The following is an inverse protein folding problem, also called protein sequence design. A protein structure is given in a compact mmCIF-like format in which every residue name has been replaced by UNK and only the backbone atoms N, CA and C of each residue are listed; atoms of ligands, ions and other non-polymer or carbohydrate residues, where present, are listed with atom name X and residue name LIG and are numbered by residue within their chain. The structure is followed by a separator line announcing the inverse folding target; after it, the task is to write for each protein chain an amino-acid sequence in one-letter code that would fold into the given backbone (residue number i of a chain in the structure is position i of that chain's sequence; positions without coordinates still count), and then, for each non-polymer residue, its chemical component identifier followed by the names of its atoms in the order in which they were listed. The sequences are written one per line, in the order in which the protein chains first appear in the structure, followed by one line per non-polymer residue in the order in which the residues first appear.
data_IF_211434782163
#
_entry.id   IF_211434782163
#
_cell.length_a   1.000
_cell.length_b   1.000
_cell.length_c   1.000
_cell.angle_alpha   90.00
_cell.angle_beta   90.00
_cell.angle_gamma   90.00
#
_symmetry.space_group_name_H-M   'P 1'
#
loop_
_entity.id
_entity.type
_entity.pdbx_description
1 polymer ?
#
# COMPACT_ATOMS: atom_id res chain seq x y z
N UNK A 1 -18.79 -7.27 16.77
CA UNK A 1 -19.44 -6.71 16.24
C UNK A 1 -19.24 -5.10 16.11
N UNK A 2 -18.57 -4.91 14.97
CA UNK A 2 -17.02 -3.65 14.51
C UNK A 2 -18.25 -2.61 13.84
N UNK A 3 -18.86 -1.88 14.96
CA UNK A 3 -19.40 0.28 14.70
C UNK A 3 -18.44 0.58 13.70
N UNK A 4 -18.47 0.37 12.47
CA UNK A 4 -18.36 1.49 11.55
C UNK A 4 -19.26 2.90 11.42
N UNK A 5 -18.69 4.17 11.84
CA UNK A 5 -19.13 5.30 12.06
C UNK A 5 -18.28 6.25 12.22
N UNK A 6 -18.18 7.47 11.60
CA UNK A 6 -18.81 8.17 10.21
C UNK A 6 -17.64 8.90 9.76
N UNK A 7 -17.96 8.52 7.99
CA UNK A 7 -17.03 9.29 7.17
C UNK A 7 -17.00 10.98 7.16
N UNK A 8 -15.64 11.85 6.81
CA UNK A 8 -15.51 13.07 6.33
C UNK A 8 -15.80 12.17 4.64
N UNK A 9 -17.08 12.80 4.23
CA UNK A 9 -16.99 12.80 2.68
C UNK A 9 -16.50 12.60 1.94
N UNK A 10 -15.52 11.93 0.87
CA UNK A 10 -15.31 12.21 0.02
C UNK A 10 -16.05 11.79 -1.08
N UNK A 11 -16.26 12.81 -2.09
CA UNK A 11 -16.84 12.28 -2.62
C UNK A 11 -16.83 11.23 -3.72
N UNK A 12 -17.28 9.89 -3.16
CA UNK A 12 -17.09 8.60 -4.03
C UNK A 12 -18.14 8.42 -4.72
N UNK A 13 -17.66 8.42 -5.97
CA UNK A 13 -18.36 7.96 -7.32
C UNK A 13 -18.03 6.09 -7.01
N UNK A 14 -18.77 5.79 -5.97
CA UNK A 14 -18.67 4.34 -6.36
C UNK A 14 -19.72 3.91 -7.74
N UNK A 15 -19.13 3.92 -9.07
CA UNK A 15 -19.63 3.28 -10.00
C UNK A 15 -20.24 2.16 -9.76
N UNK A 16 -21.59 2.64 -10.08
CA UNK A 16 -22.04 1.39 -9.65
C UNK A 16 -21.89 0.19 -11.13
N UNK A 17 -22.46 -0.62 -11.24
CA UNK A 17 -21.09 -2.02 -11.36
C UNK A 17 -21.84 -2.22 -13.25
N UNK A 18 -22.66 -1.27 -14.11
CA UNK A 18 -23.37 -1.19 -15.14
C UNK A 18 -22.27 -0.31 -16.13
N UNK A 19 -22.03 0.82 -15.57
CA UNK A 19 -20.72 1.90 -16.39
C UNK A 19 -19.57 1.19 -16.95
N UNK A 20 -18.30 0.59 -15.73
CA UNK A 20 -17.76 -0.85 -16.43
C UNK A 20 -18.21 -1.68 -17.50
N UNK A 21 -19.34 -2.35 -17.53
CA UNK A 21 -19.61 -3.09 -18.33
C UNK A 21 -19.54 -2.48 -20.31
N UNK A 22 -19.77 -1.01 -19.79
CA UNK A 22 -19.31 -0.72 -20.96
C UNK A 22 -18.28 -0.04 -21.80
N UNK A 23 -16.99 0.35 -20.84
CA UNK A 23 -15.98 0.44 -21.37
C UNK A 23 -14.96 -0.90 -21.69
N UNK A 24 -15.65 -1.75 -21.39
CA UNK A 24 -14.75 -3.04 -21.48
C UNK A 24 -15.44 -3.92 -22.82
N UNK A 25 -15.93 -3.40 -23.55
CA UNK A 25 -16.39 -3.49 -25.43
C UNK A 25 -15.71 -3.22 -26.10
N UNK A 26 -14.75 -4.02 -26.51
CA UNK A 26 -14.04 -3.53 -27.90
C UNK A 26 -13.58 -4.68 -28.03
N UNK A 27 -14.04 -5.87 -28.75
CA UNK A 27 -14.56 -5.69 -30.34
C UNK A 27 -15.15 -6.65 -30.26
N UNK A 28 -16.40 -7.36 -31.46
CA UNK A 28 -16.04 -7.15 -32.77
C UNK A 28 -17.88 -6.96 -33.09
N UNK A 29 -17.98 -5.90 -33.93
CA UNK A 29 -18.79 -6.31 -35.64
C UNK A 29 -19.61 -4.94 -36.11
N UNK A 30 -19.14 -4.88 -37.02
CA UNK A 30 -19.65 -4.00 -38.42
C UNK A 30 -21.44 -4.29 -38.48
N UNK A 31 -21.63 -3.66 -38.28
CA UNK A 31 -23.41 -3.07 -39.34
C UNK A 31 -23.90 -2.30 -39.05
N UNK A 32 -23.53 -1.15 -39.92
CA UNK A 32 -24.80 0.09 -40.35
C UNK A 32 -26.27 0.02 -39.91
N UNK A 33 -26.30 1.25 -39.56
CA UNK A 33 -27.84 1.84 -39.46
C UNK A 33 -27.58 3.13 -38.77
N UNK A 34 -27.80 3.99 -39.89
CA UNK A 34 -28.51 5.87 -39.71
C UNK A 34 -29.58 5.58 -39.07
N UNK A 35 -29.34 6.78 -38.02
CA UNK A 35 -30.71 7.86 -37.67
C UNK A 35 -30.07 9.11 -37.04
N UNK A 36 -29.77 10.05 -38.16
CA UNK A 36 -29.69 11.61 -37.35
C UNK A 36 -30.40 11.67 -36.35
N UNK A 37 -30.19 12.43 -35.28
CA UNK A 37 -30.91 13.29 -34.54
C UNK A 37 -29.95 14.61 -34.24
N UNK A 38 -29.89 15.76 -34.39
CA UNK A 38 -28.61 16.89 -33.86
C UNK A 38 -28.75 17.34 -32.89
N UNK A 39 -27.64 17.50 -31.94
CA UNK A 39 -27.89 18.69 -31.38
C UNK A 39 -26.45 19.01 -30.11
N UNK A 40 -25.91 19.53 -30.21
CA UNK A 40 -24.66 19.96 -29.29
C UNK A 40 -23.56 19.99 -28.74
N UNK A 41 -22.64 20.12 -29.04
CA UNK A 41 -20.98 20.15 -28.34
C UNK A 41 -20.26 19.16 -27.84
N UNK A 42 -19.16 19.07 -29.02
CA UNK A 42 -17.73 18.61 -28.19
C UNK A 42 -17.34 19.70 -27.64
N UNK A 43 -16.79 19.22 -26.48
CA UNK A 43 -15.81 19.76 -25.89
C UNK A 43 -15.64 19.04 -24.19
N UNK A 44 -14.67 18.44 -24.34
CA UNK A 44 -14.05 18.59 -22.95
C UNK A 44 -14.35 17.35 -22.08
N UNK A 45 -14.32 16.46 -22.39
CA UNK A 45 -14.23 14.83 -21.78
C UNK A 45 -12.84 14.60 -20.88
N UNK A 46 -11.88 14.89 -21.46
CA UNK A 46 -10.23 14.44 -21.05
C UNK A 46 -9.89 14.45 -19.89
N UNK A 47 -10.47 15.76 -18.95
CA UNK A 47 -9.91 15.76 -17.63
C UNK A 47 -10.41 15.78 -16.63
N UNK A 48 -9.12 15.03 -15.68
CA UNK A 48 -9.43 14.26 -14.21
C UNK A 48 -9.68 13.00 -13.92
N UNK A 49 -8.86 12.15 -14.83
CA UNK A 49 -8.78 10.60 -14.48
C UNK A 49 -7.71 10.30 -13.70
N UNK A 50 -7.61 10.94 -12.63
CA UNK A 50 -6.26 10.85 -11.56
C UNK A 50 -5.95 9.56 -10.88
N UNK A 51 -7.06 8.72 -10.66
CA UNK A 51 -7.23 7.25 -10.03
C UNK A 51 -7.79 6.16 -10.85
N UNK A 52 -7.04 4.77 -11.24
CA UNK A 52 -7.92 4.00 -12.20
C UNK A 52 -7.03 2.54 -11.15
N UNK A 53 -8.86 1.97 -10.92
CA UNK A 53 -8.69 0.98 -9.96
C UNK A 53 -9.10 -0.25 -10.64
N UNK A 54 -8.66 -1.52 -10.35
CA UNK A 54 -8.18 -2.61 -11.31
C UNK A 54 -8.89 -3.70 -10.89
N UNK A 55 -9.83 -4.30 -10.36
CA UNK A 55 -10.67 -5.56 -9.38
C UNK A 55 -10.24 -6.72 -10.17
N UNK A 56 -9.76 -7.89 -9.89
CA UNK A 56 -10.47 -9.29 -10.14
C UNK A 56 -10.35 -9.74 -12.10
N UNK A 57 -10.09 -9.94 -12.55
CA UNK A 57 -10.19 -10.70 -13.97
C UNK A 57 -8.74 -11.46 -14.14
N UNK A 58 -9.08 -12.90 -15.25
CA UNK A 58 -8.02 -13.36 -15.75
C UNK A 58 -7.02 -12.88 -16.70
N UNK A 59 -6.27 -12.41 -16.24
CA UNK A 59 -4.69 -11.94 -16.59
C UNK A 59 -5.00 -10.62 -17.72
N UNK A 60 -4.19 -9.43 -17.52
CA UNK A 60 -3.95 -8.51 -18.64
C UNK A 60 -3.60 -8.68 -19.51
N UNK A 61 -4.52 -8.90 -20.69
CA UNK A 61 -3.99 -9.24 -22.50
C UNK A 61 -3.42 -8.14 -22.62
N UNK A 62 -2.08 -8.29 -23.78
CA UNK A 62 -1.03 -7.17 -24.61
C UNK A 62 -2.04 -6.05 -25.16
N UNK A 63 -3.12 -6.27 -25.04
CA UNK A 63 -3.85 -4.68 -25.82
C UNK A 63 -4.70 -4.49 -24.47
N UNK A 64 -4.72 -4.76 -23.74
CA UNK A 64 -5.32 -4.00 -21.86
C UNK A 64 -4.18 -3.98 -21.45
N UNK A 65 -2.40 -4.01 -21.53
CA UNK A 65 -1.78 -3.37 -21.11
C UNK A 65 -1.08 -2.26 -21.61
N UNK A 66 -1.41 -2.16 -23.37
CA UNK A 66 -1.45 -0.96 -23.92
C UNK A 66 -1.85 -0.46 -23.87
N UNK A 67 -3.50 -0.25 -23.69
CA UNK A 67 -4.52 0.60 -23.08
C UNK A 67 -4.24 1.38 -22.21
N UNK A 68 -3.52 0.59 -20.98
CA UNK A 68 -3.40 0.99 -19.48
C UNK A 68 -2.14 2.02 -19.31
N UNK A 69 -1.18 1.74 -20.16
CA UNK A 69 0.30 2.58 -20.13
C UNK A 69 -0.32 3.41 -20.85
N UNK A 70 -1.27 3.66 -22.33
CA UNK A 70 -1.72 5.02 -22.36
C UNK A 70 -2.39 5.93 -21.59
N UNK A 71 -3.18 5.48 -20.86
CA UNK A 71 -3.96 6.05 -19.81
C UNK A 71 -3.02 6.81 -18.43
N UNK A 72 -2.07 5.95 -18.37
CA UNK A 72 -0.80 6.24 -17.88
C UNK A 72 0.20 7.43 -17.55
N UNK A 73 -0.16 7.95 -18.96
CA UNK A 73 0.15 9.45 -19.38
C UNK A 73 -0.35 10.09 -18.89
N UNK A 74 -1.71 10.22 -18.35
CA UNK A 74 -2.56 11.23 -17.21
C UNK A 74 -2.71 10.53 -15.97
N UNK A 75 -2.45 9.32 -15.50
CA UNK A 75 -2.79 8.89 -14.23
C UNK A 75 -1.41 9.16 -12.91
N UNK A 76 -2.01 9.67 -12.21
CA UNK A 76 -1.44 9.60 -10.44
C UNK A 76 -1.33 8.39 -10.29
N UNK A 77 -2.84 7.52 -10.00
CA UNK A 77 -2.27 6.16 -9.07
C UNK A 77 -3.20 5.55 -9.84
N UNK A 78 -2.63 4.03 -9.74
CA UNK A 78 -2.49 2.86 -10.26
C UNK A 78 -2.78 1.98 -9.35
N UNK A 79 -4.32 1.33 -8.90
CA UNK A 79 -4.37 0.55 -8.02
C UNK A 79 -4.87 -0.67 -9.17
N UNK A 80 -4.32 -2.17 -8.77
CA UNK A 80 -4.32 -3.19 -8.95
C UNK A 80 -4.14 -4.52 -8.17
N UNK A 81 -5.39 -5.20 -8.21
CA UNK A 81 -4.61 -6.75 -7.63
C UNK A 81 -3.44 -7.04 -8.04
N UNK A 82 -2.91 -7.79 -6.69
CA UNK A 82 -1.32 -8.26 -7.43
C UNK A 82 -1.46 -9.44 -8.68
N UNK A 83 -2.32 -10.05 -8.37
CA UNK A 83 -2.46 -11.24 -9.55
C UNK A 83 -2.61 -10.56 -10.86
N UNK A 84 -2.84 -9.20 -11.51
CA UNK A 84 -2.73 -8.67 -12.48
C UNK A 84 -0.94 -8.15 -12.80
N UNK A 85 -0.35 -8.27 -11.69
CA UNK A 85 0.89 -7.77 -11.95
C UNK A 85 2.20 -8.54 -13.08
N UNK A 86 2.82 -8.34 -14.29
CA UNK A 86 3.54 -9.05 -14.66
C UNK A 86 4.73 -8.38 -15.04
N UNK A 87 5.79 -9.17 -15.63
CA UNK A 87 6.83 -8.35 -16.47
C UNK A 87 6.66 -7.41 -17.37
N UNK A 88 5.48 -8.05 -18.65
CA UNK A 88 4.90 -7.01 -19.47
C UNK A 88 4.46 -5.85 -18.88
N UNK A 89 3.79 -6.11 -18.18
CA UNK A 89 3.13 -4.79 -17.42
C UNK A 89 4.32 -3.76 -17.16
N UNK A 90 5.17 -4.49 -15.96
CA UNK A 90 5.87 -3.33 -15.54
C UNK A 90 6.68 -2.55 -16.48
N UNK A 91 7.55 -3.50 -17.75
CA UNK A 91 8.33 -3.19 -18.59
C UNK A 91 7.31 -2.24 -19.98
N UNK A 92 6.23 -2.63 -20.03
CA UNK A 92 5.94 -1.31 -20.33
C UNK A 92 5.39 -0.16 -19.95
N UNK A 93 4.93 -0.21 -18.45
CA UNK A 93 5.25 1.51 -17.64
C UNK A 93 6.68 1.85 -17.39
N UNK A 94 7.78 0.67 -17.54
CA UNK A 94 8.80 1.36 -17.87
C UNK A 94 9.21 1.77 -19.19
N UNK A 95 8.39 1.41 -20.34
CA UNK A 95 9.27 1.81 -21.93
C UNK A 95 8.63 3.49 -22.09
N UNK A 96 7.53 3.97 -21.29
CA UNK A 96 6.66 4.89 -21.62
C UNK A 96 7.37 6.06 -21.23
N UNK A 97 7.81 6.78 -21.82
CA UNK A 97 8.81 8.05 -21.19
C UNK A 97 7.33 9.19 -21.03
N UNK A 98 6.43 9.06 -21.13
CA UNK A 98 5.67 9.82 -20.90
C UNK A 98 4.54 9.72 -19.32
N UNK A 99 4.42 8.92 -19.04
CA UNK A 99 3.96 8.22 -17.92
C UNK A 99 4.42 8.86 -16.42
N UNK A 100 3.29 9.68 -15.80
CA UNK A 100 3.35 10.19 -15.09
C UNK A 100 2.89 9.72 -13.59
N UNK A 101 3.50 8.26 -13.44
CA UNK A 101 2.57 7.96 -12.57
C UNK A 101 3.42 7.83 -11.40
N UNK A 102 2.42 8.56 -10.15
CA UNK A 102 3.43 9.01 -8.17
C UNK A 102 3.05 8.11 -7.66
N UNK A 103 1.74 7.24 -8.07
CA UNK A 103 1.74 6.25 -7.07
C UNK A 103 1.11 4.42 -7.54
N UNK A 104 1.58 3.54 -7.44
CA UNK A 104 0.99 2.09 -7.67
C UNK A 104 0.89 1.35 -6.07
N UNK A 105 -0.95 1.18 -6.42
CA UNK A 105 -1.29 0.58 -5.34
C UNK A 105 -1.64 -0.98 -5.71
N UNK A 106 -0.95 -1.73 -5.02
CA UNK A 106 -1.49 -3.47 -5.46
C UNK A 106 -1.69 -3.95 -3.92
N UNK A 107 -3.08 -4.71 -4.30
CA UNK A 107 -3.80 -5.29 -3.23
C UNK A 107 -3.16 -7.07 -3.20
N UNK A 108 -2.84 -7.80 -2.04
CA UNK A 108 -2.44 -8.84 -2.09
C UNK A 108 -3.56 -9.38 -1.27
N UNK A 109 -4.54 -10.48 -1.83
CA UNK A 109 -5.76 -11.58 -1.17
C UNK A 109 -4.90 -12.88 -1.33
N UNK A 110 -5.18 -13.61 -0.22
CA UNK A 110 -5.74 -15.18 -0.43
C UNK A 110 -6.03 -15.81 -1.88
N UNK A 111 -6.93 -15.47 -2.32
CA UNK A 111 -8.09 -15.58 -2.92
C UNK A 111 -6.87 -15.86 -4.72
N UNK A 112 -5.91 -15.05 -4.62
CA UNK A 112 -5.08 -15.03 -5.93
C UNK A 112 -4.27 -15.63 -6.11
N UNK A 113 -4.23 -16.66 -5.18
CA UNK A 113 -2.71 -17.90 -5.69
C UNK A 113 -3.41 -18.65 -6.71
N UNK A 114 -2.05 -19.02 -7.46
CA UNK A 114 -0.89 -18.46 -7.33
C UNK A 114 -0.20 -17.44 -8.03
N UNK A 115 -0.03 -16.22 -7.05
CA UNK A 115 0.92 -15.32 -7.00
C UNK A 115 1.62 -15.05 -8.64
N UNK A 116 1.55 -14.48 -9.05
CA UNK A 116 2.56 -14.12 -10.51
C UNK A 116 4.04 -13.74 -9.92
N UNK A 117 4.79 -14.69 -10.54
CA UNK A 117 6.39 -14.38 -10.47
C UNK A 117 6.80 -13.06 -11.29
N UNK A 118 7.17 -12.01 -10.59
CA UNK A 118 7.97 -11.00 -11.85
C UNK A 118 8.99 -10.81 -11.47
N UNK A 119 9.89 -10.52 -12.51
CA UNK A 119 11.67 -10.90 -12.58
C UNK A 119 12.19 -9.46 -11.85
N UNK A 120 13.25 -10.07 -11.26
CA UNK A 120 14.31 -8.79 -10.85
C UNK A 120 14.83 -7.83 -11.41
N UNK A 121 14.61 -8.28 -13.04
CA UNK A 121 14.59 -7.49 -14.28
C UNK A 121 13.55 -7.11 -14.38
N UNK A 122 12.40 -6.86 -14.39
CA UNK A 122 11.29 -5.90 -14.17
C UNK A 122 11.06 -5.09 -13.58
N UNK A 123 11.22 -5.63 -12.18
CA UNK A 123 11.49 -4.26 -11.14
C UNK A 123 12.67 -3.17 -11.10
N UNK A 124 13.58 -4.21 -11.37
CA UNK A 124 15.05 -3.19 -11.76
C UNK A 124 14.51 -2.37 -12.67
N UNK A 125 13.99 -2.36 -13.73
CA UNK A 125 13.36 -1.80 -14.83
C UNK A 125 12.64 -0.39 -14.46
N UNK A 126 11.57 -0.76 -13.96
CA UNK A 126 10.51 -0.02 -13.16
C UNK A 126 11.05 0.86 -12.59
N UNK A 127 11.48 0.25 -10.81
CA UNK A 127 12.11 1.34 -10.19
C UNK A 127 13.02 2.28 -10.65
N UNK A 128 13.85 1.79 -11.79
CA UNK A 128 14.64 3.05 -12.54
C UNK A 128 14.53 4.14 -13.13
N UNK A 129 13.24 3.59 -13.94
CA UNK A 129 12.42 4.68 -14.69
C UNK A 129 11.74 5.56 -14.14
N UNK A 130 11.60 5.22 -12.76
CA UNK A 130 10.29 5.90 -11.87
C UNK A 130 10.75 5.87 -10.62
N UNK A 131 12.05 6.71 -10.45
CA UNK A 131 12.55 6.51 -9.01
C UNK A 131 11.99 7.17 -7.64
N UNK A 132 11.06 7.99 -8.60
CA UNK A 132 10.40 8.61 -7.28
C UNK A 132 9.00 7.78 -6.45
N UNK A 133 8.71 6.62 -7.21
CA UNK A 133 7.15 6.28 -7.28
C UNK A 133 6.93 5.91 -5.90
N UNK A 134 5.92 5.88 -5.19
CA UNK A 134 5.10 5.38 -4.27
C UNK A 134 4.87 3.91 -4.30
N UNK A 135 5.66 2.84 -4.36
CA UNK A 135 4.58 1.31 -4.02
C UNK A 135 4.05 1.14 -2.83
N UNK A 136 2.77 1.44 -2.86
CA UNK A 136 2.15 1.21 -1.91
C UNK A 136 1.55 -0.40 -2.12
N UNK A 137 1.56 -1.46 -0.73
CA UNK A 137 1.53 -3.11 -0.90
C UNK A 137 0.25 -3.02 0.21
N UNK A 138 -0.72 -3.55 0.51
CA UNK A 138 -1.54 -3.74 1.19
C UNK A 138 -1.72 -5.47 1.27
N UNK A 139 -1.09 -5.80 2.30
CA UNK A 139 -1.21 -7.75 1.93
C UNK A 139 -2.15 -8.03 3.40
N UNK A 140 -3.02 -8.95 2.70
CA UNK A 140 -3.74 -9.77 3.51
C UNK A 140 -3.39 -11.00 3.48
N UNK A 141 -2.46 -11.47 3.08
CA UNK A 141 -1.43 -12.78 3.13
C UNK A 141 -1.33 -13.31 4.85
N UNK A 142 -2.07 -14.68 4.71
CA UNK A 142 -1.77 -15.43 5.74
C UNK A 142 -1.03 -16.15 6.36
N UNK A 143 -0.17 -16.86 5.12
CA UNK A 143 0.96 -17.69 4.93
C UNK A 143 2.12 -17.08 5.11
N UNK A 144 3.01 -17.67 5.48
CA UNK A 144 4.57 -16.73 5.38
C UNK A 144 5.22 -17.10 3.92
N UNK A 145 5.15 -18.44 3.59
CA UNK A 145 5.35 -19.18 2.28
C UNK A 145 4.86 -18.08 0.79
N UNK A 146 4.12 -17.52 1.39
CA UNK A 146 3.37 -16.70 -0.11
C UNK A 146 3.52 -15.24 -0.15
N UNK A 147 4.33 -15.01 1.46
CA UNK A 147 4.69 -13.35 1.32
C UNK A 147 5.86 -13.34 0.90
N UNK A 148 7.07 -13.98 1.30
CA UNK A 148 8.55 -13.97 0.56
C UNK A 148 9.04 -13.43 -0.95
N UNK A 149 7.73 -13.97 -1.48
CA UNK A 149 7.29 -13.46 -3.22
C UNK A 149 7.24 -12.17 -2.99
N UNK A 150 6.88 -11.18 -2.27
CA UNK A 150 6.22 -9.43 -2.37
C UNK A 150 7.39 -8.80 -2.33
N UNK A 151 8.57 -9.08 -1.61
CA UNK A 151 9.93 -8.49 -1.09
C UNK A 151 11.22 -9.04 -1.57
N UNK A 152 10.61 -9.25 -3.16
CA UNK A 152 11.83 -9.78 -4.02
C UNK A 152 13.13 -8.31 -3.98
N UNK A 153 14.05 -8.79 -4.46
CA UNK A 153 14.69 -7.42 -4.51
C UNK A 153 14.41 -6.31 -5.53
N UNK A 154 14.58 -5.54 -5.56
CA UNK A 154 14.56 -3.65 -6.59
C UNK A 154 13.11 -3.54 -6.52
N UNK A 155 12.10 -4.63 -5.37
CA UNK A 155 10.67 -3.60 -5.20
C UNK A 155 10.96 -2.78 -4.58
N UNK A 156 10.24 -1.12 -4.86
CA UNK A 156 10.72 -0.19 -4.47
C UNK A 156 9.67 0.34 -3.72
N UNK A 157 9.29 -0.88 -2.76
CA UNK A 157 8.13 -0.42 -1.58
C UNK A 157 8.82 0.52 -0.96
N UNK A 158 7.14 1.43 -0.84
CA UNK A 158 7.43 2.74 0.52
C UNK A 158 6.38 2.72 1.40
N UNK A 159 5.00 1.69 1.38
CA UNK A 159 4.12 2.18 2.22
C UNK A 159 3.86 0.54 2.36
N UNK A 160 3.39 -0.19 3.55
CA UNK A 160 3.56 -1.41 4.18
C UNK A 160 2.38 -1.30 4.76
N UNK A 161 1.08 -1.79 4.75
CA UNK A 161 -0.11 -2.12 5.07
C UNK A 161 -0.30 -4.10 5.45
N UNK A 162 -0.26 -4.28 6.64
CA UNK A 162 -0.39 -6.08 6.67
C UNK A 162 -1.76 -5.67 7.14
N UNK A 163 -2.67 -6.28 6.53
CA UNK A 163 -4.11 -6.47 7.43
C UNK A 163 -4.37 -7.99 8.21
N UNK A 164 -3.34 -8.74 7.92
CA UNK A 164 -3.41 -10.24 8.47
C UNK A 164 -1.91 -10.14 9.95
N UNK A 165 -1.69 -10.67 9.73
CA UNK A 165 -0.59 -11.03 11.01
C UNK A 165 0.53 -11.55 10.15
N UNK A 166 1.35 -10.78 10.36
CA UNK A 166 2.67 -11.01 9.39
C UNK A 166 3.87 -11.70 10.94
N UNK A 167 4.68 -12.48 10.04
CA UNK A 167 5.87 -13.16 11.11
C UNK A 167 6.85 -12.17 11.37
N UNK A 168 7.58 -12.74 12.78
CA UNK A 168 8.89 -12.19 12.93
C UNK A 168 10.02 -11.82 11.75
N UNK A 169 9.64 -12.94 10.80
CA UNK A 169 10.79 -13.52 10.17
C UNK A 169 10.19 -12.29 8.83
N UNK A 170 9.04 -12.11 8.51
CA UNK A 170 8.87 -11.16 7.38
C UNK A 170 8.97 -9.93 7.91
N UNK A 171 8.93 -9.23 9.30
CA UNK A 171 9.11 -7.98 9.91
C UNK A 171 10.55 -7.82 9.04
N UNK A 172 11.23 -8.75 9.77
CA UNK A 172 13.21 -8.90 9.85
C UNK A 172 13.30 -8.89 8.39
N UNK A 173 12.60 -9.25 7.32
CA UNK A 173 12.83 -8.99 5.98
C UNK A 173 12.74 -7.58 5.64
N UNK A 174 11.58 -6.67 5.69
CA UNK A 174 11.31 -5.57 5.12
C UNK A 174 12.56 -4.97 6.18
N UNK A 175 13.04 -4.83 7.06
CA UNK A 175 14.54 -4.39 7.11
C UNK A 175 15.81 -4.18 6.31
N UNK A 176 15.93 -5.47 5.62
CA UNK A 176 16.48 -5.41 4.61
C UNK A 176 16.18 -5.65 3.15
N UNK A 177 14.82 -5.60 2.55
CA UNK A 177 14.39 -5.41 1.85
C UNK A 177 13.91 -4.02 1.26
N UNK A 178 13.14 -3.19 1.92
CA UNK A 178 12.75 -1.81 1.95
C UNK A 178 13.63 -0.83 2.95
N UNK A 179 14.88 -0.48 1.74
CA UNK A 179 15.27 0.76 2.08
C UNK A 179 14.51 2.37 2.12
N UNK A 180 13.59 2.13 1.31
CA UNK A 180 12.81 2.83 1.18
C UNK A 180 11.26 3.28 1.53
N UNK A 181 11.22 2.50 2.76
CA UNK A 181 10.06 1.96 3.25
C UNK A 181 9.84 3.55 3.83
N UNK A 182 8.24 4.39 4.07
CA UNK A 182 8.15 5.29 4.99
C UNK A 182 6.96 5.44 5.62
N UNK A 183 6.33 4.40 5.18
CA UNK A 183 4.88 4.04 6.24
C UNK A 183 4.95 2.48 6.29
N UNK A 184 4.36 2.01 7.84
CA UNK A 184 4.22 0.91 7.94
C UNK A 184 3.14 0.80 9.08
N UNK A 185 2.05 -0.06 8.32
CA UNK A 185 1.02 -0.29 9.45
C UNK A 185 1.04 -1.67 9.85
N UNK A 186 1.30 -2.02 10.90
CA UNK A 186 0.93 -3.61 11.46
C UNK A 186 -0.73 -3.57 12.31
N UNK A 187 -1.95 -4.21 11.45
CA UNK A 187 -2.85 -3.98 12.05
C UNK A 187 -2.68 -5.08 12.92
N UNK A 188 -1.99 -6.20 13.09
CA UNK A 188 -2.30 -7.41 14.23
C UNK A 188 -1.06 -7.88 13.80
N UNK A 189 -0.40 -8.64 14.87
CA UNK A 189 0.71 -9.30 15.24
C UNK A 189 0.62 -10.76 15.81
N UNK A 190 1.30 -11.98 15.28
CA UNK A 190 1.24 -12.96 15.82
C UNK A 190 1.59 -13.11 17.30
N UNK A 191 1.67 -14.15 17.59
CA UNK A 191 2.32 -14.50 19.30
C UNK A 191 3.94 -14.05 19.13
N UNK A 192 3.98 -13.19 20.10
CA UNK A 192 5.61 -12.54 20.88
C UNK A 192 5.91 -11.00 20.67
N UNK A 193 6.76 -11.18 20.93
CA UNK A 193 7.17 -9.12 21.41
C UNK A 193 8.01 -8.33 19.88
N UNK A 194 7.59 -7.69 19.28
CA UNK A 194 7.49 -6.55 18.63
C UNK A 194 8.65 -5.90 18.33
N UNK A 195 9.52 -5.80 19.57
CA UNK A 195 10.41 -4.95 19.89
C UNK A 195 11.78 -5.57 18.97
N UNK A 196 12.13 -6.16 18.89
CA UNK A 196 13.24 -6.51 18.08
C UNK A 196 13.05 -6.11 16.45
N UNK A 197 12.15 -7.11 16.30
CA UNK A 197 11.86 -6.78 14.47
C UNK A 197 11.26 -5.38 14.16
N UNK A 198 10.99 -4.44 14.72
CA UNK A 198 10.44 -3.11 14.92
C UNK A 198 11.55 -2.17 14.87
N UNK A 199 12.91 -2.63 15.83
CA UNK A 199 14.09 -1.46 16.12
C UNK A 199 14.70 -2.18 14.97
N UNK A 200 15.23 -3.25 13.97
CA UNK A 200 15.54 -3.83 13.33
C UNK A 200 15.60 -2.95 11.75
N UNK A 201 13.85 -2.70 11.35
CA UNK A 201 13.06 -2.04 10.58
C UNK A 201 13.83 -0.56 10.79
N UNK A 202 13.03 0.05 12.13
CA UNK A 202 13.91 1.12 12.37
C UNK A 202 15.32 1.73 11.64
N UNK A 203 16.33 0.82 12.26
CA UNK A 203 17.64 1.03 11.61
C UNK A 203 18.16 0.57 10.42
N UNK A 204 17.45 0.15 9.62
CA UNK A 204 17.47 -0.37 8.31
C UNK A 204 16.66 0.58 7.13
N UNK A 205 15.47 1.13 7.64
CA UNK A 205 14.74 2.07 7.06
C UNK A 205 14.89 3.32 7.10
N UNK A 206 15.78 4.32 6.66
CA UNK A 206 15.89 5.87 7.06
C UNK A 206 14.71 6.71 6.68
N UNK A 207 14.32 6.45 5.73
CA UNK A 207 13.02 6.81 5.65
C UNK A 207 11.43 7.16 6.19
N UNK A 208 11.61 5.73 7.22
CA UNK A 208 10.13 5.30 7.83
C UNK A 208 9.89 6.76 8.83
N UNK A 209 8.58 7.40 8.33
CA UNK A 209 8.14 8.34 8.92
C UNK A 209 6.90 8.64 9.53
N UNK A 210 6.46 7.49 9.17
CA UNK A 210 4.91 6.50 9.74
C UNK A 210 4.61 5.30 10.49
N UNK A 211 4.37 5.09 11.46
CA UNK A 211 3.94 3.83 12.14
C UNK A 211 2.74 3.63 12.78
N UNK A 212 2.02 2.53 12.23
CA UNK A 212 0.52 2.25 12.78
C UNK A 212 0.36 1.07 13.37
N UNK A 213 0.54 0.75 14.39
CA UNK A 213 0.71 -0.54 15.52
C UNK A 213 -1.05 -1.07 16.01
N UNK A 214 -1.32 -2.20 15.76
CA UNK A 214 -2.55 -2.42 16.37
C UNK A 214 -2.12 -3.86 16.86
N UNK A 215 -3.22 -4.82 17.62
CA UNK A 215 -3.16 -5.71 18.11
C UNK A 215 -1.41 -6.77 17.93
N UNK A 216 -0.60 -6.27 18.69
CA UNK A 216 0.69 -6.78 18.35
C UNK A 216 0.75 -6.24 20.34
N UNK A 217 2.09 -7.60 20.44
CA UNK A 217 2.54 -6.91 22.07
C UNK A 217 3.84 -6.37 21.75
N UNK A 218 4.24 -4.86 22.35
CA UNK A 218 5.38 -4.32 22.21
C UNK A 218 5.51 -3.85 23.71
N UNK A 219 6.96 -3.92 23.93
CA UNK A 219 6.92 -3.68 25.86
C UNK A 219 7.15 -1.96 25.59
N UNK A 220 6.81 -1.32 26.48
CA UNK A 220 7.03 0.33 26.49
C UNK A 220 8.75 0.71 26.52
N UNK A 221 9.96 -0.23 26.95
CA UNK A 221 10.63 -0.02 26.78
C UNK A 221 11.64 -0.03 25.25
N UNK A 222 10.64 -1.15 24.83
CA UNK A 222 10.98 -1.58 23.30
C UNK A 222 10.45 -0.53 22.33
N UNK A 223 9.37 0.37 22.36
CA UNK A 223 8.78 1.36 21.86
C UNK A 223 9.63 2.42 22.19
N UNK A 224 10.26 2.69 23.32
CA UNK A 224 11.10 4.20 23.29
C UNK A 224 12.08 4.09 22.53
N UNK A 225 12.92 3.14 22.33
CA UNK A 225 14.00 2.52 22.22
C UNK A 225 13.82 2.56 20.32
N UNK A 226 12.82 2.10 19.62
CA UNK A 226 12.16 2.51 18.63
C UNK A 226 12.20 4.36 18.51
N UNK A 227 11.59 5.02 19.22
CA UNK A 227 11.58 6.05 18.81
C UNK A 227 12.58 6.84 19.16
N UNK A 228 13.36 6.29 19.94
CA UNK A 228 14.60 7.08 20.12
C UNK A 228 15.66 7.07 18.64
N UNK A 229 15.36 6.03 18.09
CA UNK A 229 15.75 5.98 16.56
C UNK A 229 15.67 6.79 15.78
N UNK A 230 13.92 6.84 15.42
CA UNK A 230 13.40 7.12 14.90
C UNK A 230 13.13 8.98 15.04
N UNK A 231 13.06 9.24 15.67
CA UNK A 231 12.54 10.31 16.60
C UNK A 231 12.47 11.71 15.36
N UNK A 232 13.65 12.00 14.88
CA UNK A 232 13.93 13.16 13.69
C UNK A 232 13.11 13.57 12.63
N UNK A 233 12.84 11.94 12.28
CA UNK A 233 12.06 11.54 11.23
C UNK A 233 10.33 11.04 10.98
N UNK A 234 9.91 10.57 12.53
CA UNK A 234 8.92 10.38 12.60
C UNK A 234 7.80 11.36 12.84
N UNK A 235 6.94 10.96 11.82
CA UNK A 235 6.24 12.48 11.76
C UNK A 235 4.42 11.89 12.25
N UNK A 236 4.10 10.33 12.15
CA UNK A 236 3.04 9.82 13.01
C UNK A 236 3.55 8.34 13.01
N UNK A 237 3.51 8.58 14.70
CA UNK A 237 3.17 7.60 15.42
C UNK A 237 1.43 7.28 16.25
N UNK A 238 1.45 6.18 15.56
CA UNK A 238 -0.39 5.33 15.90
C UNK A 238 0.04 4.06 16.94
N UNK A 239 -0.12 3.48 18.30
CA UNK A 239 0.28 2.71 18.53
C UNK A 239 -1.22 2.69 19.57
N UNK A 240 -2.12 0.97 19.57
CA UNK A 240 -3.17 0.57 20.27
C UNK A 240 -2.49 0.96 22.07
N UNK A 241 -3.33 1.44 22.81
CA UNK A 241 -2.93 0.96 24.12
C UNK A 241 -3.09 0.17 24.73
N UNK A 242 -3.88 -1.02 24.07
CA UNK A 242 -3.42 -2.55 24.28
C UNK A 242 -2.58 -3.33 23.70
N UNK A 243 -2.04 -2.85 22.54
CA UNK A 243 -0.55 -3.79 22.53
C UNK A 243 0.87 -2.75 23.25
N UNK A 244 0.40 -1.90 23.97
CA UNK A 244 1.47 -1.84 24.99
C UNK A 244 1.88 -2.88 26.29
N UNK A 245 3.23 -3.36 26.76
CA UNK A 245 3.05 -3.91 27.70
C UNK A 245 4.62 -3.06 28.73
N UNK A 246 3.53 -2.66 30.01
CA UNK A 246 4.39 -2.49 31.08
C UNK A 246 5.56 -2.89 31.30
N UNK A 247 7.03 -2.84 31.36
CA UNK A 247 7.95 -3.86 31.93
C UNK A 247 8.16 -2.65 33.25
N UNK A 248 9.32 -3.04 33.40
CA UNK A 248 9.97 -2.99 35.02
C UNK A 248 11.06 -1.93 34.95
N UNK A 249 10.92 -1.13 33.74
CA UNK A 249 11.74 0.14 33.85
C UNK A 249 10.97 0.72 33.57
N UNK A 250 9.59 0.59 32.88
CA UNK A 250 8.87 1.79 31.95
C UNK A 250 6.91 1.47 32.51
N UNK A 251 6.32 2.40 32.51
CA UNK A 251 4.90 2.64 32.52
C UNK A 251 4.27 3.09 30.91
N UNK A 252 3.11 3.18 31.02
CA UNK A 252 2.64 3.95 29.78
C UNK A 252 2.74 5.25 29.97
N UNK A 253 2.17 5.69 31.28
CA UNK A 253 2.18 7.17 31.37
C UNK A 253 3.65 7.83 31.56
N UNK A 254 4.82 7.33 32.01
CA UNK A 254 6.49 7.64 31.53
C UNK A 254 6.83 7.50 30.14
N UNK A 255 6.20 6.25 29.47
CA UNK A 255 6.75 6.26 28.03
C UNK A 255 5.95 7.59 26.99
N UNK A 256 4.42 8.09 27.47
CA UNK A 256 3.85 8.57 26.90
C UNK A 256 4.76 10.42 27.09
N UNK A 257 5.20 10.71 27.94
CA UNK A 257 5.87 11.48 28.07
C UNK A 257 7.51 11.92 27.88
N UNK A 258 7.84 10.37 27.46
CA UNK A 258 8.89 10.44 27.02
C UNK A 258 9.20 10.80 25.42
N UNK A 259 8.01 9.63 25.20
CA UNK A 259 7.79 9.63 23.30
C UNK A 259 7.35 11.23 22.89
N UNK A 260 6.60 12.14 23.91
CA UNK A 260 6.38 13.68 23.68
C UNK A 260 7.27 14.25 23.54
N UNK A 261 8.22 14.32 24.11
CA UNK A 261 9.40 14.94 24.37
C UNK A 261 10.56 14.58 23.25
N UNK A 262 10.69 13.55 23.06
CA UNK A 262 11.59 13.02 21.87
C UNK A 262 10.95 13.73 20.55
N UNK A 263 9.30 13.51 20.31
CA UNK A 263 8.84 13.78 19.16
C UNK A 263 8.78 15.72 19.07
N UNK A 264 8.71 16.11 20.42
CA UNK A 264 8.38 17.70 20.50
C UNK A 264 7.09 17.86 19.96
N UNK A 265 6.44 16.95 20.11
CA UNK A 265 4.74 17.22 20.43
C UNK A 265 3.89 15.76 21.01
N UNK A 266 2.52 16.67 21.87
CA UNK A 266 2.13 15.62 22.06
C UNK A 266 1.60 14.06 21.58
N UNK A 267 2.23 13.34 22.28
CA UNK A 267 1.43 11.71 21.82
C UNK A 267 1.44 10.83 23.24
N UNK A 268 0.34 10.41 23.09
CA UNK A 268 -0.30 8.97 24.17
C UNK A 268 -0.71 8.03 22.80
N UNK A 269 -1.04 6.84 23.21
CA UNK A 269 -1.47 5.53 22.49
C UNK A 269 -3.26 5.87 22.83
N UNK A 270 -3.60 5.43 21.54
CA UNK A 270 -4.99 5.43 20.46
C UNK A 270 -5.48 4.00 21.94
N UNK A 271 -6.61 4.55 22.48
CA UNK A 271 -7.69 4.61 23.57
C UNK A 271 -8.58 3.70 22.40
N UNK A 272 -8.85 2.15 22.92
CA UNK A 272 -10.06 1.57 22.49
C UNK A 272 -11.15 1.01 23.15
N UNK A 273 -12.19 2.08 23.27
CA UNK A 273 -13.41 1.43 24.07
C UNK A 273 -14.04 0.32 23.31
N UNK A 274 -13.40 -0.43 24.95
CA UNK A 274 -14.06 -2.32 24.66
C UNK A 274 -15.55 -1.97 25.11
N UNK A 275 -16.26 -2.02 24.11
CA UNK A 275 -17.54 -2.26 23.69
C UNK A 275 -18.44 -3.34 24.55
#
# INVERSE_FOLDING_TARGET
MLALMNTAKLDFLDIANDKFKTIMKISNNDSSEQKKNHSGNDEDSSKTLQLLRIKGFPRLLPEGIEALVNYCCYLQELSLSYSLLSDELLLALSSEKQVQLETLRLEVHPETKPLPRVSDKAWFSFSNHLPNINLVLLSYMTNEDDQSPLFAPYVPITHLYFGETPSETMILHIGYQCPRLVELVIAAYGSGLLDRPLLFVAEHCPRLSAVALGDCEITCSGLLEFVTICAKRLQILYIWETSLIEDSKLDITTLSKNVSLLLGRTWVPEYIPLC
#
